data_IF_692403528292
#
_entry.id   IF_692403528292
#
_cell.length_a   1.000
_cell.length_b   1.000
_cell.length_c   1.000
_cell.angle_alpha   90.00
_cell.angle_beta   90.00
_cell.angle_gamma   90.00
#
_symmetry.space_group_name_H-M   'P 1'
#
loop_
_entity.id
_entity.type
_entity.pdbx_description
1 polymer ?
#
# COMPACT_ATOMS: atom_id res chain seq x y z
N UNK A 1 -6.70 -18.78 8.09
CA UNK A 1 -7.32 -17.58 8.86
C UNK A 1 -8.95 -17.98 9.47
N UNK A 2 -9.26 -18.34 11.16
CA UNK A 2 -10.71 -18.54 11.26
C UNK A 2 -11.21 -16.84 10.88
N UNK A 3 -12.63 -16.72 10.10
CA UNK A 3 -12.60 -15.23 9.49
C UNK A 3 -13.17 -14.18 10.67
N UNK A 4 -13.97 -14.97 11.59
CA UNK A 4 -14.26 -14.23 12.60
C UNK A 4 -13.09 -13.78 13.59
N UNK A 5 -12.19 -14.15 13.88
CA UNK A 5 -11.13 -13.79 14.46
C UNK A 5 -10.33 -12.24 13.57
N UNK A 6 -9.86 -12.24 12.46
CA UNK A 6 -10.10 -11.60 11.91
C UNK A 6 -10.87 -9.93 11.14
N UNK A 7 -12.00 -10.71 11.44
CA UNK A 7 -13.13 -9.47 11.63
C UNK A 7 -12.95 -8.70 13.22
N UNK A 8 -13.05 -9.52 13.84
CA UNK A 8 -12.53 -9.26 15.52
C UNK A 8 -11.56 -8.12 15.62
N UNK A 9 -10.23 -8.65 15.19
CA UNK A 9 -9.32 -7.99 15.47
C UNK A 9 -8.87 -6.62 14.78
N UNK A 10 -9.74 -6.48 13.42
CA UNK A 10 -9.47 -5.55 12.60
C UNK A 10 -10.48 -4.03 12.35
N UNK A 11 -11.68 -5.02 12.73
CA UNK A 11 -12.94 -4.02 12.80
C UNK A 11 -13.32 -4.03 13.51
N UNK A 12 -13.91 -4.78 14.72
CA UNK A 12 -14.95 -4.92 15.71
C UNK A 12 -14.03 -4.63 17.74
N UNK A 13 -12.85 -5.15 17.21
CA UNK A 13 -12.25 -4.61 18.54
C UNK A 13 -12.67 -6.25 19.40
N UNK A 14 -12.56 -5.77 20.86
CA UNK A 14 -13.04 -6.74 21.43
C UNK A 14 -14.24 -6.92 21.86
N UNK A 15 -15.05 -7.96 21.24
CA UNK A 15 -16.72 -7.88 21.55
C UNK A 15 -17.41 -7.94 23.08
N UNK A 16 -16.58 -8.36 23.81
CA UNK A 16 -16.74 -8.00 25.45
C UNK A 16 -17.50 -6.67 25.79
N UNK A 17 -16.60 -5.55 24.87
CA UNK A 17 -16.58 -4.13 25.25
C UNK A 17 -17.39 -3.60 24.53
N UNK A 18 -18.37 -4.04 23.76
CA UNK A 18 -19.96 -3.67 23.30
C UNK A 18 -21.11 -3.80 23.65
N UNK A 19 -21.27 -4.59 25.14
CA UNK A 19 -22.10 -5.33 25.85
C UNK A 19 -22.24 -4.03 26.99
N UNK A 20 -21.23 -3.26 27.31
CA UNK A 20 -21.71 -2.09 27.81
C UNK A 20 -21.89 -0.35 27.12
N UNK A 21 -22.17 -1.03 25.80
CA UNK A 21 -22.44 0.42 25.03
C UNK A 21 -23.92 0.32 24.71
N UNK A 22 -24.37 2.24 24.78
CA UNK A 22 -25.86 2.54 24.20
C UNK A 22 -26.28 2.16 23.30
N UNK A 23 -27.34 1.50 22.69
CA UNK A 23 -27.83 1.21 21.81
C UNK A 23 -27.96 2.06 20.39
N UNK A 24 -27.75 3.52 20.93
CA UNK A 24 -27.84 4.64 19.78
C UNK A 24 -26.27 4.88 19.04
N UNK A 25 -25.05 4.44 20.42
CA UNK A 25 -23.76 4.44 19.60
C UNK A 25 -23.22 2.88 18.71
N UNK A 26 -23.63 2.07 19.09
CA UNK A 26 -23.80 1.04 18.70
C UNK A 26 -24.47 1.02 16.70
N UNK A 27 -25.59 1.78 16.77
CA UNK A 27 -26.58 2.11 15.82
C UNK A 27 -25.08 3.29 14.84
N UNK A 28 -24.75 4.63 15.57
CA UNK A 28 -23.95 4.62 14.84
C UNK A 28 -22.19 3.87 14.51
N UNK A 29 -21.73 2.96 14.80
CA UNK A 29 -20.73 2.45 14.55
C UNK A 29 -21.43 1.68 13.34
N UNK A 30 -22.33 0.99 13.58
CA UNK A 30 -22.69 0.44 12.40
C UNK A 30 -22.80 1.14 11.03
N UNK A 31 -23.63 2.47 11.39
CA UNK A 31 -23.86 3.26 10.00
C UNK A 31 -22.30 3.67 9.73
N UNK A 32 -21.73 3.94 10.09
CA UNK A 32 -20.15 4.65 9.98
C UNK A 32 -19.76 3.15 8.98
N UNK A 33 -19.72 1.78 9.22
CA UNK A 33 -19.02 0.72 9.02
C UNK A 33 -19.94 0.64 7.48
N UNK A 34 -21.61 0.91 7.63
CA UNK A 34 -22.33 0.72 6.22
C UNK A 34 -21.82 1.25 5.22
N UNK A 35 -21.75 3.03 5.99
CA UNK A 35 -20.96 4.01 4.90
C UNK A 35 -19.62 3.55 3.84
N UNK A 36 -18.56 2.80 4.84
CA UNK A 36 -17.69 2.30 4.28
C UNK A 36 -17.91 1.13 2.50
N UNK A 37 -19.04 0.24 3.11
CA UNK A 37 -19.63 -0.87 2.27
C UNK A 37 -20.54 -0.28 1.41
N UNK A 38 -21.18 0.91 1.57
CA UNK A 38 -21.58 1.91 0.12
C UNK A 38 -20.34 2.26 -0.42
N UNK A 39 -19.36 2.59 -0.41
CA UNK A 39 -18.16 3.55 -0.56
C UNK A 39 -17.91 1.97 -1.58
N UNK A 40 -17.73 0.82 -1.23
CA UNK A 40 -17.00 -0.21 -1.61
C UNK A 40 -17.93 -0.68 -2.87
N UNK A 41 -19.30 -0.60 -3.16
CA UNK A 41 -20.43 -0.86 -3.79
C UNK A 41 -20.57 0.10 -5.10
N UNK A 42 -20.44 1.61 -4.87
CA UNK A 42 -20.05 2.37 -5.56
C UNK A 42 -19.29 2.74 -6.44
N UNK A 43 -17.78 2.31 -6.16
CA UNK A 43 -16.31 1.96 -6.52
C UNK A 43 -16.67 0.83 -7.63
N UNK A 44 -17.37 0.10 -6.82
CA UNK A 44 -17.46 -1.72 -7.32
C UNK A 44 -18.13 -1.19 -9.02
N UNK A 45 -19.26 -0.56 -8.96
CA UNK A 45 -20.55 -0.54 -9.82
C UNK A 45 -19.66 0.66 -10.58
N UNK A 46 -19.14 1.73 -10.65
CA UNK A 46 -18.32 2.74 -11.36
C UNK A 46 -17.25 2.00 -11.98
N UNK A 47 -16.36 0.98 -11.47
CA UNK A 47 -15.14 0.64 -11.71
C UNK A 47 -15.66 -0.59 -13.01
N UNK A 48 -16.89 -1.50 -12.34
CA UNK A 48 -17.37 -2.33 -13.64
C UNK A 48 -17.76 -1.75 -14.44
N UNK A 49 -18.28 -0.25 -14.88
CA UNK A 49 -19.01 0.39 -15.84
C UNK A 49 -17.70 0.53 -16.63
N UNK A 50 -16.75 1.35 -16.21
CA UNK A 50 -15.31 1.74 -16.66
C UNK A 50 -14.87 0.73 -17.37
N UNK A 51 -14.63 -0.21 -16.70
CA UNK A 51 -13.98 -1.50 -17.57
C UNK A 51 -14.59 -1.94 -18.85
N UNK A 52 -15.79 -2.50 -18.77
CA UNK A 52 -17.01 -2.76 -19.72
C UNK A 52 -16.62 -1.74 -20.80
N UNK A 53 -16.90 -0.53 -20.32
CA UNK A 53 -16.83 0.51 -21.70
C UNK A 53 -14.88 0.88 -21.87
N UNK A 54 -13.95 0.69 -21.49
CA UNK A 54 -12.93 0.08 -22.02
C UNK A 54 -12.38 -0.81 -22.51
N UNK A 55 -12.82 -2.34 -22.02
CA UNK A 55 -12.98 -3.08 -23.01
C UNK A 55 -14.17 -3.00 -24.36
N UNK A 56 -15.21 -2.31 -24.46
CA UNK A 56 -15.55 -2.18 -25.50
C UNK A 56 -15.29 -1.08 -27.08
N UNK A 57 -15.06 -0.19 -26.11
CA UNK A 57 -14.62 1.74 -26.69
C UNK A 57 -13.10 1.42 -27.30
N UNK A 58 -12.19 0.49 -26.41
CA UNK A 58 -10.52 0.49 -27.34
C UNK A 58 -10.49 -0.45 -27.43
N UNK A 59 -10.86 -1.63 -28.23
CA UNK A 59 -10.71 -3.00 -28.76
C UNK A 59 -10.95 -2.58 -30.25
N UNK A 60 -9.70 -2.78 -30.65
CA UNK A 60 -9.85 -2.61 -32.23
C UNK A 60 -10.68 -3.59 -32.82
N UNK A 61 -11.34 -4.41 -32.29
CA UNK A 61 -11.68 -5.44 -32.65
C UNK A 61 -13.38 -4.79 -32.86
N UNK A 62 -13.53 -4.03 -32.17
CA UNK A 62 -14.80 -3.20 -31.81
C UNK A 62 -14.60 -1.86 -32.44
N UNK A 63 -13.58 -1.59 -32.90
CA UNK A 63 -13.17 -0.17 -33.67
C UNK A 63 -13.29 -0.42 -34.81
N UNK A 64 -12.98 -1.85 -35.68
CA UNK A 64 -13.16 -2.30 -36.85
C UNK A 64 -14.78 -2.87 -36.87
N UNK A 65 -15.09 -3.37 -36.05
CA UNK A 65 -16.72 -3.38 -36.40
C UNK A 65 -17.77 -2.32 -36.20
N UNK A 66 -17.33 -0.94 -35.86
CA UNK A 66 -18.24 0.34 -35.38
C UNK A 66 -17.68 0.34 -37.23
N UNK A 67 -16.14 0.84 -37.39
CA UNK A 67 -16.18 1.19 -39.06
C UNK A 67 -16.58 0.55 -39.77
N UNK A 68 -17.28 -0.51 -40.07
CA UNK A 68 -17.71 -1.83 -41.26
C UNK A 68 -19.06 -1.57 -40.76
N UNK A 69 -19.91 -1.25 -39.80
CA UNK A 69 -21.09 -0.92 -39.33
C UNK A 69 -21.80 0.67 -39.69
N UNK A 70 -20.33 1.58 -39.46
CA UNK A 70 -20.84 2.85 -40.63
C UNK A 70 -21.00 2.52 -42.04
N UNK A 71 -19.90 1.65 -42.75
CA UNK A 71 -20.11 1.93 -44.01
C UNK A 71 -21.24 1.43 -44.19
N UNK A 72 -21.95 -0.11 -43.58
CA UNK A 72 -22.98 0.07 -44.33
C UNK A 72 -24.33 1.08 -44.12
N UNK A 73 -24.55 0.82 -42.94
CA UNK A 73 -25.37 1.90 -42.61
C UNK A 73 -25.60 2.80 -43.93
N UNK A 74 -24.12 3.38 -43.99
CA UNK A 74 -24.38 4.66 -45.35
C UNK A 74 -24.76 3.84 -46.48
N UNK A 75 -25.05 2.72 -46.87
CA UNK A 75 -24.92 1.93 -48.42
C UNK A 75 -26.74 2.38 -48.13
N UNK A 76 -27.90 2.77 -47.12
CA UNK A 76 -28.97 3.21 -47.28
C UNK A 76 -29.33 4.41 -47.41
N UNK A 77 -30.08 4.73 -48.65
CA UNK A 77 -30.17 5.81 -49.35
C UNK A 77 -31.12 6.64 -48.63
N UNK A 78 -31.25 7.83 -48.31
CA UNK A 78 -31.74 9.07 -47.70
C UNK A 78 -31.56 8.40 -46.12
N UNK A 79 -31.83 7.33 -45.31
CA UNK A 79 -31.81 7.57 -43.80
C UNK A 79 -30.41 7.09 -43.22
N UNK A 80 -29.69 6.45 -43.86
CA UNK A 80 -28.29 6.01 -44.14
C UNK A 80 -27.32 7.05 -43.45
N UNK A 81 -26.70 7.97 -44.15
CA UNK A 81 -25.99 9.21 -44.16
C UNK A 81 -26.82 9.88 -42.97
N UNK A 82 -27.23 10.41 -42.42
CA UNK A 82 -27.28 11.29 -41.51
C UNK A 82 -27.42 10.21 -40.08
N UNK A 83 -27.89 8.64 -40.12
CA UNK A 83 -27.75 8.24 -38.73
C UNK A 83 -26.68 7.35 -38.57
N UNK A 84 -25.62 7.30 -39.64
CA UNK A 84 -24.50 7.16 -39.59
C UNK A 84 -23.62 8.28 -39.20
N UNK A 85 -23.71 9.36 -39.15
CA UNK A 85 -23.21 10.57 -38.75
C UNK A 85 -23.31 10.73 -36.64
N UNK A 86 -24.92 10.35 -36.89
CA UNK A 86 -25.44 10.64 -35.64
C UNK A 86 -24.45 9.67 -34.47
N UNK A 87 -24.10 8.19 -35.07
CA UNK A 87 -23.70 7.31 -34.45
C UNK A 87 -21.85 7.52 -33.99
N UNK A 88 -21.38 8.02 -35.63
CA UNK A 88 -20.16 8.31 -35.03
C UNK A 88 -19.75 9.50 -33.99
N UNK A 89 -20.84 10.62 -34.50
CA UNK A 89 -20.66 11.00 -32.99
C UNK A 89 -20.74 11.09 -31.56
N UNK A 90 -21.59 9.78 -31.59
CA UNK A 90 -22.13 9.47 -30.34
C UNK A 90 -20.85 8.20 -29.92
N UNK A 91 -20.19 7.75 -30.52
CA UNK A 91 -18.95 6.98 -30.48
C UNK A 91 -17.72 8.12 -30.05
N UNK A 92 -17.51 8.89 -30.81
CA UNK A 92 -16.91 9.72 -29.92
C UNK A 92 -16.94 10.59 -28.80
N UNK A 93 -17.90 11.31 -28.80
CA UNK A 93 -18.31 11.37 -27.10
C UNK A 93 -18.41 10.50 -26.36
N UNK A 94 -18.91 9.30 -26.58
CA UNK A 94 -18.70 8.01 -25.61
C UNK A 94 -17.10 8.05 -25.10
N UNK A 95 -16.47 8.35 -26.07
CA UNK A 95 -14.66 7.90 -26.37
C UNK A 95 -14.18 9.23 -25.46
N UNK A 96 -14.25 10.19 -25.69
CA UNK A 96 -13.77 11.88 -25.62
C UNK A 96 -14.05 12.40 -24.31
N UNK A 97 -16.02 12.24 -24.07
CA UNK A 97 -16.55 12.45 -22.71
C UNK A 97 -16.86 11.52 -21.95
N UNK A 98 -17.49 10.15 -21.78
CA UNK A 98 -18.28 9.60 -21.22
C UNK A 98 -16.49 8.39 -20.48
N UNK A 99 -15.77 8.05 -21.14
CA UNK A 99 -14.67 6.95 -20.37
C UNK A 99 -14.22 7.96 -19.61
N UNK A 100 -13.16 9.44 -20.02
CA UNK A 100 -12.54 10.19 -18.87
C UNK A 100 -13.30 10.64 -18.11
N UNK A 101 -14.75 10.75 -18.25
CA UNK A 101 -15.81 10.90 -16.71
C UNK A 101 -15.46 10.14 -15.53
N UNK A 102 -16.06 8.61 -16.21
CA UNK A 102 -15.89 7.54 -15.78
C UNK A 102 -14.93 7.20 -14.63
N UNK A 103 -13.72 7.66 -15.67
CA UNK A 103 -12.19 7.37 -14.85
C UNK A 103 -11.87 8.65 -14.53
N UNK A 104 -12.74 9.78 -13.77
CA UNK A 104 -12.94 10.79 -12.63
C UNK A 104 -13.76 10.34 -11.47
N UNK A 105 -15.17 9.66 -12.02
CA UNK A 105 -16.14 9.34 -11.28
C UNK A 105 -14.95 7.95 -10.24
N UNK A 106 -14.47 7.28 -10.66
CA UNK A 106 -13.68 6.33 -9.77
C UNK A 106 -12.47 6.98 -9.07
N UNK A 107 -12.21 8.01 -9.15
CA UNK A 107 -10.97 8.47 -8.95
C UNK A 107 -11.51 9.44 -7.75
N UNK A 108 -12.60 10.11 -8.22
CA UNK A 108 -13.37 10.97 -7.11
C UNK A 108 -14.30 10.34 -5.86
N UNK A 109 -14.47 9.07 -6.35
CA UNK A 109 -15.31 7.96 -5.42
C UNK A 109 -13.93 7.19 -4.30
N UNK A 110 -12.55 7.13 -4.87
CA UNK A 110 -11.10 6.55 -3.91
C UNK A 110 -11.24 7.72 -3.11
N UNK A 111 -11.11 9.00 -3.55
CA UNK A 111 -10.67 10.29 -2.95
C UNK A 111 -11.72 10.37 -1.89
N UNK A 112 -12.72 10.58 -1.80
CA UNK A 112 -14.18 10.84 -1.18
C UNK A 112 -13.98 9.81 -0.14
N UNK A 113 -13.45 8.38 -0.58
CA UNK A 113 -13.53 7.45 0.69
C UNK A 113 -12.12 7.66 1.45
N UNK A 114 -11.17 7.82 0.82
CA UNK A 114 -9.84 8.33 1.90
C UNK A 114 -10.30 9.41 2.47
N UNK A 115 -11.10 10.74 2.48
CA UNK A 115 -11.47 11.50 3.37
C UNK A 115 -12.20 11.52 4.14
N UNK A 116 -13.21 10.58 4.08
CA UNK A 116 -14.60 9.94 5.00
C UNK A 116 -13.49 9.00 6.01
N UNK A 117 -12.80 8.12 5.28
CA UNK A 117 -11.94 7.39 6.39
C UNK A 117 -11.18 8.18 7.36
N UNK A 118 -10.17 9.30 6.87
CA UNK A 118 -9.46 9.61 7.89
C UNK A 118 -10.22 10.58 8.53
N UNK A 119 -11.87 11.48 8.36
CA UNK A 119 -12.20 12.23 8.94
C UNK A 119 -12.68 11.63 10.06
N UNK A 120 -13.57 10.28 10.22
CA UNK A 120 -13.97 9.40 10.56
C UNK A 120 -12.91 8.75 11.86
N UNK A 121 -11.81 8.56 11.41
CA UNK A 121 -10.96 8.11 12.22
C UNK A 121 -9.97 8.74 13.15
N UNK A 122 -9.19 9.66 12.13
CA UNK A 122 -7.71 10.66 12.64
C UNK A 122 -8.41 11.69 13.24
N UNK A 123 -8.99 12.72 12.56
CA UNK A 123 -9.48 14.36 12.42
C UNK A 123 -10.32 14.41 13.62
N UNK A 124 -10.23 13.63 14.46
CA UNK A 124 -11.20 13.85 15.66
C UNK A 124 -10.12 14.40 16.79
N UNK A 125 -10.91 15.30 18.00
CA UNK A 125 -9.63 15.84 18.78
C UNK A 125 -9.25 14.63 19.51
N UNK A 126 -10.05 13.75 20.20
CA UNK A 126 -9.22 12.98 20.68
C UNK A 126 -8.00 11.67 19.76
N UNK A 127 -7.97 11.87 18.90
CA UNK A 127 -7.07 11.02 18.37
C UNK A 127 -5.21 12.21 17.69
N UNK A 128 -4.58 11.97 18.39
CA UNK A 128 -3.07 12.98 18.32
C UNK A 128 -2.00 11.88 17.44
N UNK A 129 -2.05 12.94 16.15
CA UNK A 129 -0.77 12.51 15.30
C UNK A 129 0.25 12.91 15.74
N UNK A 130 1.73 12.49 16.32
CA UNK A 130 2.92 13.15 16.65
C UNK A 130 4.02 12.56 15.50
N UNK A 131 4.09 13.49 14.43
CA UNK A 131 5.37 13.17 13.36
C UNK A 131 7.01 13.11 13.97
N UNK A 132 7.40 12.97 13.96
CA UNK A 132 8.75 13.10 14.51
C UNK A 132 9.83 12.48 13.26
N UNK A 133 11.21 12.47 13.59
CA UNK A 133 12.20 12.33 12.20
C UNK A 133 12.21 13.38 11.15
N UNK A 134 12.58 12.84 10.02
CA UNK A 134 12.30 14.02 8.71
C UNK A 134 11.06 14.12 8.35
N UNK A 135 11.59 15.51 7.82
CA UNK A 135 10.09 15.80 7.35
C UNK A 135 9.87 15.20 6.06
N UNK A 136 8.54 15.04 6.02
CA UNK A 136 7.95 14.51 4.73
C UNK A 136 7.41 15.22 4.05
N UNK A 137 7.73 15.22 2.54
CA UNK A 137 7.22 15.85 1.76
C UNK A 137 7.15 15.02 0.51
N UNK A 138 6.36 14.70 -0.16
CA UNK A 138 6.47 14.61 -2.16
C UNK A 138 7.28 15.00 -2.68
N UNK A 139 8.03 14.71 -4.00
CA UNK A 139 8.52 15.35 -4.55
C UNK A 139 8.02 15.87 -5.88
N UNK A 140 7.40 17.04 -6.27
CA UNK A 140 6.48 17.28 -7.87
C UNK A 140 8.04 17.83 -8.31
N UNK A 141 7.10 17.41 -9.93
CA UNK A 141 7.76 17.79 -11.46
C UNK A 141 6.23 18.19 -12.10
N UNK A 142 6.06 19.37 -12.12
CA UNK A 142 5.16 19.84 -13.48
C UNK A 142 3.52 19.26 -12.78
N UNK A 143 3.40 19.38 -11.21
CA UNK A 143 2.00 19.15 -11.25
C UNK A 143 1.90 17.48 -10.63
N UNK A 144 3.22 16.67 -10.89
CA UNK A 144 2.86 15.13 -10.78
C UNK A 144 3.74 14.68 -9.79
N UNK A 145 3.32 14.54 -8.87
CA UNK A 145 4.90 13.29 -7.85
C UNK A 145 5.60 13.27 -8.88
N UNK A 146 6.67 12.29 -8.17
CA UNK A 146 8.05 11.42 -8.59
C UNK A 146 6.90 10.20 -7.78
N UNK A 147 7.80 9.46 -8.64
CA UNK A 147 7.68 7.73 -8.20
C UNK A 147 8.52 7.77 -7.23
N UNK A 148 7.65 7.58 -5.74
CA UNK A 148 7.96 7.66 -4.40
C UNK A 148 7.94 6.32 -3.90
N UNK A 149 8.91 5.73 -3.10
CA UNK A 149 8.91 4.35 -2.13
C UNK A 149 8.72 4.89 -0.93
N UNK A 150 7.45 4.00 -0.28
CA UNK A 150 6.89 4.61 1.42
C UNK A 150 7.32 2.78 1.99
N UNK A 151 8.10 2.43 2.40
CA UNK A 151 8.03 1.38 3.55
C UNK A 151 7.65 1.53 4.81
N UNK A 152 6.77 0.72 5.19
CA UNK A 152 5.68 1.15 6.84
C UNK A 152 6.20 -0.46 7.55
N UNK A 153 6.38 0.01 9.13
CA UNK A 153 5.48 -1.65 9.90
C UNK A 153 4.21 -1.26 9.56
N UNK A 154 3.24 -2.63 9.89
CA UNK A 154 2.07 -2.72 9.60
C UNK A 154 1.43 -3.21 10.72
N UNK A 155 0.76 -2.55 11.86
CA UNK A 155 0.09 -3.06 13.20
C UNK A 155 -1.04 -2.70 12.79
N UNK A 156 -1.82 -2.01 11.92
CA UNK A 156 -3.27 -2.36 11.78
C UNK A 156 -3.52 -1.75 11.15
N UNK A 157 -5.20 -2.14 10.41
CA UNK A 157 -5.59 -1.58 9.05
C UNK A 157 -5.77 0.11 9.36
N UNK A 158 -5.52 0.39 10.44
CA UNK A 158 -5.61 2.03 10.38
C UNK A 158 -4.35 2.49 10.00
N UNK A 159 -3.31 2.12 9.31
CA UNK A 159 -2.38 2.24 9.26
C UNK A 159 -2.25 2.64 7.67
N UNK A 160 -2.63 2.18 6.96
CA UNK A 160 -4.01 2.41 5.34
C UNK A 160 -4.31 4.21 5.42
N UNK A 161 -5.14 4.62 6.46
CA UNK A 161 -5.61 5.85 6.83
C UNK A 161 -4.53 7.15 6.73
N UNK A 162 -3.60 6.12 8.08
CA UNK A 162 -2.30 7.04 8.42
C UNK A 162 -1.64 7.32 7.42
N UNK A 163 -1.19 6.65 6.67
CA UNK A 163 -0.02 6.97 5.66
C UNK A 163 -0.91 7.65 4.65
N UNK A 164 -2.79 7.39 4.37
CA UNK A 164 -3.08 8.29 3.04
C UNK A 164 -3.53 9.55 3.41
N UNK A 165 -3.57 9.76 5.05
CA UNK A 165 -3.13 10.95 5.41
C UNK A 165 -2.47 12.04 5.52
N UNK A 166 -0.85 11.45 5.45
CA UNK A 166 0.75 12.05 5.73
C UNK A 166 0.62 12.50 3.83
N UNK A 167 0.20 10.91 2.51
CA UNK A 167 0.48 11.40 1.64
C UNK A 167 -0.35 13.20 0.66
N UNK A 168 -1.55 12.89 1.51
CA UNK A 168 -2.85 13.80 1.16
C UNK A 168 -2.23 15.12 1.35
N UNK A 169 -1.92 15.30 2.79
CA UNK A 169 -1.57 16.77 2.83
C UNK A 169 -0.09 17.22 2.69
N UNK A 170 0.53 16.31 1.97
CA UNK A 170 1.42 16.96 1.20
C UNK A 170 1.26 18.09 0.07
N UNK A 171 0.00 18.00 -0.48
CA UNK A 171 -0.30 18.68 -1.41
C UNK A 171 -1.41 19.78 -0.75
N UNK A 172 -2.37 19.66 -0.31
CA UNK A 172 -3.12 20.46 0.77
C UNK A 172 -3.76 19.66 2.01
N UNK A 173 -4.36 20.70 2.66
CA UNK A 173 -5.03 20.15 4.21
C UNK A 173 -5.96 19.58 4.34
N UNK A 174 -6.52 18.54 4.35
CA UNK A 174 -7.82 17.48 4.49
C UNK A 174 -8.98 18.19 4.13
N UNK A 175 -9.85 18.09 3.84
CA UNK A 175 -11.41 18.85 3.54
C UNK A 175 -11.75 18.10 4.88
N UNK A 176 -12.82 18.37 5.49
CA UNK A 176 -14.30 17.95 6.02
C UNK A 176 -14.79 17.14 4.78
N UNK A 177 -15.18 16.17 5.37
CA UNK A 177 -16.11 14.92 4.08
C UNK A 177 -17.67 16.13 3.32
N UNK A 178 -18.30 16.03 3.87
CA UNK A 178 -19.32 17.31 3.94
C UNK A 178 -19.04 18.38 2.85
N UNK A 179 -17.78 18.95 3.35
CA UNK A 179 -17.24 20.44 2.63
C UNK A 179 -17.02 20.04 1.44
N UNK A 180 -15.92 18.79 0.80
CA UNK A 180 -15.54 18.41 0.36
C UNK A 180 -16.59 18.30 -0.88
N UNK A 181 -17.20 16.98 -0.31
CA UNK A 181 -18.97 16.69 -1.75
C UNK A 181 -19.45 18.07 -1.71
N UNK A 182 -19.75 18.83 -1.26
CA UNK A 182 -20.27 20.19 -1.49
C UNK A 182 -19.38 20.57 -2.49
N UNK A 183 -18.32 21.17 -2.58
CA UNK A 183 -17.44 21.81 -2.97
C UNK A 183 -16.98 21.03 -4.47
N UNK A 184 -16.84 19.75 -4.74
CA UNK A 184 -17.32 18.81 -5.69
C UNK A 184 -18.11 19.16 -6.57
N UNK A 185 -19.33 19.08 -6.09
CA UNK A 185 -20.53 19.19 -6.65
C UNK A 185 -21.06 20.52 -7.35
N UNK A 186 -20.60 21.78 -6.25
CA UNK A 186 -20.52 22.89 -7.01
C UNK A 186 -19.23 23.39 -7.89
N UNK A 187 -18.01 23.19 -8.28
CA UNK A 187 -17.32 23.80 -8.33
C UNK A 187 -16.58 23.04 -9.86
N UNK A 188 -17.11 22.04 -10.43
CA UNK A 188 -17.30 20.87 -11.38
C UNK A 188 -15.78 20.95 -12.31
N UNK A 189 -14.27 21.05 -11.48
CA UNK A 189 -12.95 20.65 -11.29
C UNK A 189 -13.01 20.11 -10.07
N UNK A 190 -12.32 19.02 -10.08
CA UNK A 190 -11.82 17.82 -9.27
C UNK A 190 -10.36 18.42 -9.40
N UNK A 191 -9.78 18.77 -8.24
CA UNK A 191 -8.18 18.55 -7.59
C UNK A 191 -7.82 16.55 -7.58
N UNK A 192 -6.95 16.75 -8.43
CA UNK A 192 -6.63 15.14 -8.37
C UNK A 192 -5.87 15.25 -7.40
N UNK A 193 -5.96 13.86 -6.40
CA UNK A 193 -5.06 14.08 -5.17
C UNK A 193 -3.79 13.10 -5.78
N UNK A 194 -2.20 13.13 -5.05
CA UNK A 194 -1.56 12.94 -5.31
C UNK A 194 -1.62 11.18 -5.56
N UNK A 195 -1.94 10.58 -6.77
CA UNK A 195 -1.73 9.17 -6.70
C UNK A 195 -0.63 7.78 -6.04
N UNK A 196 -1.66 7.51 -5.06
CA UNK A 196 -0.55 6.36 -4.45
C UNK A 196 -1.37 4.81 -4.34
N UNK A 197 -0.35 4.30 -4.13
CA UNK A 197 -0.83 2.27 -4.31
C UNK A 197 -0.46 1.73 -3.10
N UNK A 198 -1.34 0.96 -2.54
CA UNK A 198 -0.65 -0.04 -1.77
C UNK A 198 -0.42 -1.43 -2.24
N UNK A 199 0.87 -2.10 -2.19
CA UNK A 199 1.25 -2.91 -2.65
C UNK A 199 1.16 -4.13 -1.72
N UNK A 200 -0.24 -5.05 -2.13
CA UNK A 200 -0.67 -6.05 -1.01
C UNK A 200 -1.77 -6.94 -1.46
N UNK A 201 -1.17 -8.61 -0.75
CA UNK A 201 -1.64 -9.43 -1.48
C UNK A 201 -1.86 -10.17 -3.06
N UNK A 202 -0.89 -9.79 -3.73
CA UNK A 202 -0.35 -9.80 -5.10
C UNK A 202 -1.30 -8.88 -5.56
N UNK A 203 -1.60 -8.00 -5.03
CA UNK A 203 -2.08 -6.83 -5.80
C UNK A 203 -1.73 -5.02 -5.54
N UNK A 204 -1.80 -4.20 -6.51
CA UNK A 204 -1.78 -3.21 -6.56
C UNK A 204 -3.02 -2.16 -6.52
N UNK A 205 -3.45 -1.46 -5.28
CA UNK A 205 -4.38 -0.94 -4.99
C UNK A 205 -4.21 -0.24 -3.97
N UNK A 206 -4.98 1.40 -3.75
CA UNK A 206 -5.37 2.18 -3.15
C UNK A 206 -6.41 1.96 -2.53
N UNK A 207 -7.41 1.21 -2.73
CA UNK A 207 -9.08 1.04 -2.12
C UNK A 207 -9.45 -0.46 -1.86
N UNK A 208 -10.15 -0.59 -0.50
CA UNK A 208 -10.78 -1.84 -0.23
C UNK A 208 -11.41 -2.48 -1.66
N UNK A 209 -11.00 -2.85 -2.71
CA UNK A 209 -11.99 -3.73 -3.79
C UNK A 209 -12.40 -5.04 -3.15
N UNK A 210 -13.10 -5.50 -3.53
CA UNK A 210 -13.49 -7.09 -3.43
C UNK A 210 -12.54 -8.27 -3.98
N UNK A 211 -12.18 -7.82 -5.05
CA UNK A 211 -11.33 -8.49 -5.61
C UNK A 211 -9.76 -8.81 -4.44
N UNK A 212 -9.71 -7.35 -3.86
CA UNK A 212 -8.61 -8.08 -2.74
C UNK A 212 -9.11 -8.50 -1.79
N UNK A 213 -10.15 -8.58 -1.23
CA UNK A 213 -10.85 -9.27 -0.05
C UNK A 213 -11.00 -10.69 -0.54
N UNK A 214 -11.23 -11.07 -1.97
CA UNK A 214 -10.78 -12.55 -2.44
C UNK A 214 -9.43 -13.03 -2.49
N UNK A 215 -8.40 -12.26 -2.79
CA UNK A 215 -7.41 -12.46 -2.64
C UNK A 215 -6.50 -12.79 -1.34
N UNK A 216 -7.11 -11.85 -0.50
CA UNK A 216 -7.10 -12.19 1.13
C UNK A 216 -7.46 -13.36 1.84
N UNK A 217 -8.78 -14.02 0.74
CA UNK A 217 -9.36 -15.02 1.74
C UNK A 217 -8.46 -16.23 0.25
N UNK A 218 -8.15 -16.26 -0.65
CA UNK A 218 -7.94 -17.18 -1.46
C UNK A 218 -6.40 -17.66 -1.90
N UNK A 219 -5.50 -16.36 -1.46
CA UNK A 219 -3.88 -16.36 -1.50
C UNK A 219 -3.17 -16.41 -0.31
N UNK A 220 -1.96 -17.06 -0.04
CA UNK A 220 -0.88 -17.39 0.55
C UNK A 220 -0.81 -15.73 0.93
N UNK A 221 -0.56 -15.28 2.23
CA UNK A 221 0.05 -13.78 2.65
C UNK A 221 1.71 -13.60 2.11
N UNK A 222 2.19 -14.60 1.49
CA UNK A 222 3.52 -14.23 0.54
C UNK A 222 3.40 -14.33 -0.60
N UNK A 223 2.08 -13.94 -0.85
CA UNK A 223 1.60 -13.38 -2.68
C UNK A 223 2.49 -12.00 -2.91
N UNK A 224 2.81 -12.27 -3.67
CA UNK A 224 3.82 -11.10 -4.47
C UNK A 224 3.46 -10.48 -5.88
N UNK A 225 3.10 -9.29 -5.85
CA UNK A 225 3.01 -8.46 -7.29
C UNK A 225 4.35 -8.39 -7.72
N UNK A 226 4.26 -9.14 -9.29
CA UNK A 226 5.26 -9.55 -9.85
C UNK A 226 6.25 -8.06 -10.43
N UNK A 227 7.32 -8.09 -11.27
CA UNK A 227 7.93 -6.57 -11.41
C UNK A 227 7.20 -6.78 -12.76
N UNK A 228 7.17 -7.35 -13.94
CA UNK A 228 6.18 -7.04 -14.74
C UNK A 228 4.72 -6.19 -14.23
N UNK A 229 3.68 -6.92 -13.26
CA UNK A 229 2.82 -5.96 -13.14
C UNK A 229 2.99 -4.54 -12.58
N UNK A 230 4.38 -4.16 -11.75
CA UNK A 230 4.35 -3.06 -11.59
C UNK A 230 5.22 -2.48 -12.95
N UNK A 231 6.14 -2.57 -13.40
CA UNK A 231 6.08 -2.18 -14.50
C UNK A 231 5.09 -1.84 -15.31
N UNK A 232 4.13 -2.82 -15.98
CA UNK A 232 3.01 -2.25 -16.73
C UNK A 232 1.79 -1.23 -15.89
N UNK A 233 1.93 -1.51 -14.87
CA UNK A 233 1.22 -0.17 -14.10
C UNK A 233 1.90 1.10 -14.49
N UNK A 234 3.58 1.59 -14.17
CA UNK A 234 3.81 2.29 -14.09
C UNK A 234 3.76 2.82 -15.76
N UNK A 235 3.84 1.93 -16.44
CA UNK A 235 3.36 2.28 -18.15
C UNK A 235 2.00 2.99 -18.30
N UNK A 236 1.34 2.67 -17.57
CA UNK A 236 -0.14 2.97 -17.84
C UNK A 236 -0.36 4.50 -17.10
N UNK A 237 -0.46 4.32 -15.63
CA UNK A 237 -0.51 5.16 -14.73
C UNK A 237 0.51 6.51 -14.67
N UNK A 238 2.00 6.33 -15.12
CA UNK A 238 2.83 6.80 -14.77
C UNK A 238 3.45 6.97 -13.48
N UNK A 239 3.69 8.42 -12.42
CA UNK A 239 4.33 8.70 -11.76
C UNK A 239 3.76 8.03 -10.36
N UNK A 240 3.92 6.98 -9.74
CA UNK A 240 2.92 6.79 -8.68
C UNK A 240 3.84 6.52 -7.10
N UNK A 241 3.22 7.05 -5.97
CA UNK A 241 4.04 6.52 -4.96
C UNK A 241 3.67 5.00 -4.60
N UNK A 242 4.45 4.58 -4.30
CA UNK A 242 4.08 3.01 -3.38
C UNK A 242 4.28 2.44 -2.33
N UNK A 243 3.23 2.13 -1.27
CA UNK A 243 3.35 1.80 -0.24
C UNK A 243 3.60 0.78 -0.11
N UNK A 244 4.75 -0.04 0.91
CA UNK A 244 4.65 -1.63 1.03
C UNK A 244 5.07 -1.65 2.31
N UNK A 245 4.22 -2.77 3.01
CA UNK A 245 4.47 -3.27 4.20
C UNK A 245 5.53 -4.70 4.20
N UNK A 246 6.64 -4.66 4.58
CA UNK A 246 7.47 -5.49 4.41
C UNK A 246 7.07 -6.94 5.00
N UNK A 247 6.27 -6.79 6.07
CA UNK A 247 5.86 -7.35 6.92
C UNK A 247 4.89 -8.27 6.76
N UNK A 248 3.95 -9.25 7.72
CA UNK A 248 2.96 -10.13 7.45
C UNK A 248 1.89 -8.96 8.02
N UNK A 249 0.68 -9.26 7.34
CA UNK A 249 -0.64 -8.39 7.95
C UNK A 249 -0.65 -8.18 9.43
N UNK A 250 -1.40 -6.66 9.74
CA UNK A 250 -1.35 -6.78 10.99
C UNK A 250 -0.74 -7.29 12.01
N UNK A 251 0.37 -6.96 12.84
CA UNK A 251 0.94 -7.16 14.04
C UNK A 251 -0.33 -7.75 14.97
N UNK A 252 -0.18 -9.03 15.26
CA UNK A 252 -1.21 -9.14 16.56
C UNK A 252 -0.45 -9.70 17.73
N UNK A 253 -0.68 -9.72 18.90
CA UNK A 253 0.24 -10.57 19.84
C UNK A 253 0.49 -11.88 19.51
N UNK A 254 -0.65 -12.19 19.02
CA UNK A 254 -0.23 -14.42 18.69
C UNK A 254 0.89 -14.56 17.97
N UNK A 255 0.52 -13.51 16.85
CA UNK A 255 1.89 -13.84 15.93
C UNK A 255 2.37 -13.57 15.89
N UNK A 256 3.31 -12.69 16.84
CA UNK A 256 4.24 -12.30 17.66
C UNK A 256 4.97 -13.66 18.31
N UNK A 257 4.03 -13.89 18.92
CA UNK A 257 4.41 -15.17 20.13
C UNK A 257 4.70 -16.53 19.28
N UNK A 258 4.10 -16.68 18.08
CA UNK A 258 4.07 -17.64 17.25
C UNK A 258 5.65 -17.63 15.89
N UNK A 259 6.05 -16.13 15.77
CA UNK A 259 7.09 -15.99 14.96
C UNK A 259 8.51 -16.13 15.69
N UNK A 260 8.23 -15.59 17.01
CA UNK A 260 9.18 -15.70 18.50
C UNK A 260 9.72 -17.31 18.51
N UNK A 261 8.80 -17.73 18.86
CA UNK A 261 8.40 -19.29 18.99
C UNK A 261 9.29 -20.35 17.53
N UNK A 262 8.93 -19.93 16.25
CA UNK A 262 9.14 -20.38 15.52
C UNK A 262 10.65 -20.28 14.97
N UNK A 263 11.01 -18.94 15.34
CA UNK A 263 12.38 -18.04 15.18
C UNK A 263 13.25 -19.41 16.01
N UNK A 264 12.91 -19.20 17.25
CA UNK A 264 13.90 -19.32 18.59
C UNK A 264 13.55 -21.25 17.67
N UNK A 265 13.14 -22.26 16.91
CA UNK A 265 12.79 -23.50 17.32
C UNK A 265 13.70 -23.72 15.64
N UNK A 266 13.63 -23.17 14.65
CA UNK A 266 14.12 -23.47 13.17
C UNK A 266 15.35 -22.59 13.20
N UNK A 267 15.70 -21.38 13.31
CA UNK A 267 16.50 -20.99 13.15
C UNK A 267 17.27 -19.79 14.15
N UNK A 268 17.67 -20.73 14.78
CA UNK A 268 19.00 -19.99 16.07
C UNK A 268 19.67 -18.62 15.75
N UNK A 269 20.30 -18.64 14.41
CA UNK A 269 20.93 -17.48 13.57
C UNK A 269 20.43 -15.94 13.71
N UNK A 270 18.93 -16.35 13.34
CA UNK A 270 17.79 -15.22 13.00
C UNK A 270 17.70 -13.91 13.92
N UNK A 271 17.74 -12.67 13.79
CA UNK A 271 18.04 -11.63 14.71
C UNK A 271 15.82 -11.99 15.59
N UNK A 272 16.05 -12.38 16.72
CA UNK A 272 14.72 -11.66 17.71
C UNK A 272 14.43 -10.69 17.97
N UNK A 273 12.72 -10.40 16.78
CA UNK A 273 12.34 -9.11 16.85
C UNK A 273 11.13 -9.36 17.57
N UNK A 274 10.63 -8.29 18.59
CA UNK A 274 10.19 -8.30 19.33
C UNK A 274 8.59 -7.57 19.39
N UNK A 275 9.05 -5.98 18.33
CA UNK A 275 8.51 -4.90 18.03
C UNK A 275 7.57 -5.10 17.14
N UNK A 276 7.99 -5.60 15.80
CA UNK A 276 7.62 -6.15 14.33
C UNK A 276 8.43 -7.26 14.39
N UNK A 277 7.32 -7.76 12.75
CA UNK A 277 7.29 -8.69 12.26
C UNK A 277 8.68 -9.22 11.51
N UNK A 278 8.80 -10.24 11.04
CA UNK A 278 10.35 -10.29 10.04
C UNK A 278 9.79 -10.07 8.67
N UNK A 279 10.95 -8.85 7.98
CA UNK A 279 10.11 -8.67 6.82
C UNK A 279 10.40 -10.09 5.49
N UNK A 280 9.60 -9.51 4.71
CA UNK A 280 9.73 -10.81 3.50
C UNK A 280 10.02 -9.72 2.32
N UNK A 281 11.24 -10.24 2.19
CA UNK A 281 12.32 -9.90 0.79
C UNK A 281 11.17 -9.29 -0.47
N UNK A 282 10.60 -10.59 -0.81
CA UNK A 282 10.73 -11.10 -2.59
C UNK A 282 9.46 -9.76 -2.97
N UNK A 283 9.07 -9.02 -2.28
CA UNK A 283 7.77 -8.18 -2.97
C UNK A 283 8.77 -6.69 -2.79
N UNK A 284 9.37 -6.34 -1.97
CA UNK A 284 10.67 -5.14 -2.03
C UNK A 284 11.56 -5.06 -3.31
N UNK A 285 11.70 -6.64 -3.01
CA UNK A 285 13.30 -7.08 -4.36
C UNK A 285 12.58 -6.48 -5.29
N UNK A 286 11.28 -7.15 -6.36
CA UNK A 286 10.45 -6.89 -7.26
C UNK A 286 10.02 -5.44 -7.36
N UNK A 287 10.37 -5.02 -6.64
CA UNK A 287 9.98 -3.10 -6.64
C UNK A 287 11.45 -2.39 -6.93
N UNK A 288 12.55 -2.69 -6.13
CA UNK A 288 13.74 -1.99 -6.36
C UNK A 288 14.07 -2.53 -7.69
N UNK A 289 14.07 -4.27 -8.30
CA UNK A 289 14.40 -4.57 -9.72
C UNK A 289 13.64 -3.30 -10.54
N UNK A 290 12.52 -3.39 -10.52
CA UNK A 290 11.75 -2.43 -11.24
C UNK A 290 12.06 -1.38 -11.38
N UNK A 291 12.36 -0.50 -10.51
CA UNK A 291 12.93 0.73 -10.28
C UNK A 291 14.17 1.42 -10.84
N UNK A 292 14.93 0.40 -10.86
CA UNK A 292 16.64 -0.04 -11.09
C UNK A 292 16.37 -0.12 -12.81
N UNK A 293 15.31 -0.78 -13.37
CA UNK A 293 15.19 -0.71 -14.87
C UNK A 293 14.94 0.80 -15.83
N UNK A 294 13.64 1.29 -14.42
CA UNK A 294 13.39 2.73 -14.90
C UNK A 294 14.48 3.68 -14.84
N UNK A 295 15.43 3.62 -13.61
CA UNK A 295 16.48 4.67 -13.33
C UNK A 295 17.45 4.37 -14.77
N UNK A 296 17.44 3.33 -15.71
CA UNK A 296 18.15 2.70 -16.23
C UNK A 296 20.21 2.59 -15.66
N UNK A 297 19.92 2.26 -14.21
CA UNK A 297 20.71 2.03 -13.72
C UNK A 297 21.99 0.64 -14.28
N UNK A 298 22.70 1.07 -15.02
CA UNK A 298 23.65 -0.41 -15.63
C UNK A 298 23.79 -1.14 -14.31
N UNK A 299 23.31 -2.26 -14.12
CA UNK A 299 23.81 -3.48 -12.71
C UNK A 299 24.74 -3.69 -13.11
N UNK A 300 25.96 -3.97 -12.38
CA UNK A 300 27.37 -4.48 -13.10
C UNK A 300 27.18 -5.69 -13.01
N UNK A 301 26.27 -6.61 -14.10
CA UNK A 301 26.45 -7.45 -15.03
C UNK A 301 25.63 -8.83 -14.30
N UNK A 302 24.57 -9.45 -14.50
CA UNK A 302 23.43 -10.51 -14.03
C UNK A 302 24.14 -11.82 -14.99
N UNK A 303 24.96 -10.88 -16.35
CA UNK A 303 25.93 -12.32 -16.89
C UNK A 303 26.67 -12.84 -15.61
N UNK A 304 27.81 -11.56 -15.00
CA UNK A 304 28.39 -12.41 -14.34
C UNK A 304 27.85 -13.29 -13.35
N UNK A 305 26.48 -12.60 -13.08
CA UNK A 305 26.08 -14.00 -11.96
C UNK A 305 25.55 -15.10 -12.58
N UNK A 306 24.73 -15.15 -13.17
CA UNK A 306 24.37 -16.44 -14.51
C UNK A 306 25.70 -17.40 -14.56
N UNK A 307 27.02 -16.64 -14.99
CA UNK A 307 27.77 -17.13 -15.55
C UNK A 307 28.60 -18.14 -14.22
N UNK A 308 28.69 -17.14 -13.09
CA UNK A 308 28.76 -17.52 -11.57
C UNK A 308 28.42 -18.61 -11.14
N UNK A 309 27.45 -18.43 -11.11
CA UNK A 309 26.12 -19.63 -10.58
C UNK A 309 26.74 -21.04 -11.23
N UNK A 310 27.11 -21.02 -12.42
CA UNK A 310 26.94 -22.13 -14.04
C UNK A 310 28.61 -22.30 -13.32
N UNK A 311 29.32 -21.55 -12.95
CA UNK A 311 30.75 -21.76 -13.14
C UNK A 311 30.83 -22.75 -11.55
N UNK A 312 30.11 -22.20 -10.74
CA UNK A 312 30.42 -22.70 -9.19
C UNK A 312 29.79 -24.16 -9.26
N UNK A 313 28.68 -24.24 -10.23
CA UNK A 313 27.84 -25.89 -10.75
C UNK A 313 29.29 -26.80 -11.15
N UNK A 314 29.75 -25.83 -12.31
CA UNK A 314 31.02 -26.30 -13.49
C UNK A 314 32.41 -26.84 -12.25
N UNK A 315 32.54 -26.32 -11.48
CA UNK A 315 33.72 -26.89 -10.62
C UNK A 315 33.29 -28.17 -9.51
N UNK A 316 32.12 -28.39 -9.25
CA UNK A 316 31.56 -29.03 -8.46
C UNK A 316 31.39 -30.73 -9.14
N UNK A 317 30.90 -30.74 -10.25
CA UNK A 317 30.83 -31.55 -11.45
C UNK A 317 31.95 -31.88 -12.83
N UNK A 318 32.50 -32.94 -13.11
CA UNK A 318 33.67 -32.91 -13.16
C UNK A 318 33.40 -33.75 -14.85
N UNK A 319 32.26 -33.55 -15.17
CA UNK A 319 31.92 -34.03 -16.33
C UNK A 319 31.39 -33.16 -17.34
N UNK A 320 32.37 -32.56 -18.36
CA UNK A 320 31.68 -31.31 -19.12
C UNK A 320 31.91 -31.86 -20.71
N UNK A 321 30.65 -31.69 -21.12
CA UNK A 321 30.35 -31.52 -22.53
C UNK A 321 30.10 -30.12 -23.45
N UNK A 322 31.08 -30.17 -24.18
CA UNK A 322 31.08 -29.27 -25.20
C UNK A 322 29.93 -28.41 -25.80
N UNK A 323 28.85 -28.74 -25.35
CA UNK A 323 27.22 -28.52 -25.50
C UNK A 323 26.68 -27.67 -24.64
N UNK A 324 26.92 -27.39 -23.62
CA UNK A 324 26.88 -26.19 -22.45
C UNK A 324 27.68 -24.78 -22.60
N UNK A 325 29.27 -24.88 -23.31
CA UNK A 325 29.12 -23.60 -24.07
C UNK A 325 28.44 -22.89 -24.84
N UNK A 326 28.22 -23.88 -26.04
CA UNK A 326 27.04 -23.35 -27.07
C UNK A 326 25.91 -23.13 -26.74
N UNK A 327 25.30 -23.80 -25.18
CA UNK A 327 24.21 -22.71 -24.98
C UNK A 327 24.39 -21.63 -24.45
N UNK A 328 25.56 -21.10 -23.62
CA UNK A 328 25.98 -20.33 -23.01
C UNK A 328 25.81 -19.07 -24.05
N UNK A 329 26.77 -19.13 -25.24
CA UNK A 329 27.02 -18.73 -25.92
C UNK A 329 25.91 -17.86 -27.02
N UNK A 330 24.80 -18.76 -27.07
CA UNK A 330 23.79 -18.83 -27.52
C UNK A 330 22.54 -18.11 -26.78
N UNK A 331 22.54 -17.88 -25.05
CA UNK A 331 22.34 -16.97 -24.26
C UNK A 331 22.21 -16.12 -24.26
N UNK A 332 23.93 -15.44 -24.46
CA UNK A 332 24.50 -14.09 -24.70
C UNK A 332 24.14 -13.31 -26.13
N UNK A 333 23.87 -14.13 -27.22
CA UNK A 333 23.53 -13.27 -28.33
C UNK A 333 21.56 -13.19 -28.13
N UNK A 334 21.10 -14.20 -27.50
CA UNK A 334 19.59 -13.69 -27.10
C UNK A 334 18.95 -12.82 -26.60
N UNK A 335 19.90 -12.67 -25.78
CA UNK A 335 19.41 -11.04 -24.74
C UNK A 335 20.05 -9.85 -25.19
N UNK A 336 21.22 -10.11 -26.37
CA UNK A 336 21.96 -8.58 -27.04
C UNK A 336 20.69 -8.14 -28.11
N UNK A 337 19.88 -9.12 -28.42
CA UNK A 337 18.21 -8.89 -29.37
C UNK A 337 17.67 -8.27 -28.80
N UNK A 338 17.32 -9.35 -27.59
CA UNK A 338 15.79 -8.55 -26.77
C UNK A 338 16.41 -7.60 -26.26
N UNK A 339 16.81 -7.05 -25.68
CA UNK A 339 17.84 -6.15 -25.07
C UNK A 339 17.74 -4.59 -26.22
N UNK A 340 18.04 -5.02 -27.70
CA UNK A 340 17.63 -4.06 -28.62
C UNK A 340 16.25 -3.74 -28.92
N UNK A 341 15.15 -5.05 -28.84
CA UNK A 341 14.08 -4.60 -28.85
C UNK A 341 13.30 -3.68 -27.93
N UNK A 342 13.72 -4.07 -26.80
CA UNK A 342 12.95 -2.73 -26.12
C UNK A 342 12.82 -1.45 -25.58
N UNK A 343 13.52 -1.02 -26.95
CA UNK A 343 14.08 0.30 -27.15
C UNK A 343 12.62 1.06 -27.61
N UNK A 344 11.69 1.52 -26.96
CA UNK A 344 10.52 1.91 -27.15
C UNK A 344 10.31 3.24 -26.41
N UNK A 345 10.47 4.21 -27.07
CA UNK A 345 10.69 5.76 -27.22
C UNK A 345 9.55 6.74 -26.35
N UNK A 346 9.28 5.70 -24.95
CA UNK A 346 8.26 6.28 -24.43
C UNK A 346 8.82 6.46 -23.02
N UNK A 347 9.75 6.41 -22.75
CA UNK A 347 11.00 6.48 -21.62
C UNK A 347 10.85 7.64 -21.02
N UNK A 348 10.87 8.57 -21.32
CA UNK A 348 11.01 9.70 -20.78
C UNK A 348 10.07 10.70 -19.29
N UNK A 349 9.19 10.23 -19.48
CA UNK A 349 8.40 10.41 -18.42
C UNK A 349 8.60 9.98 -17.29
N UNK A 350 9.08 8.81 -16.70
CA UNK A 350 8.87 8.19 -15.49
C UNK A 350 10.24 8.95 -14.25
N UNK A 351 10.12 9.60 -13.41
CA UNK A 351 11.08 10.08 -12.44
C UNK A 351 10.60 9.14 -11.19
N UNK A 352 11.96 8.63 -10.66
CA UNK A 352 11.85 8.38 -9.66
C UNK A 352 12.88 8.72 -8.25
N UNK A 353 11.77 8.95 -7.66
CA UNK A 353 12.28 10.34 -6.46
C UNK A 353 13.55 9.76 -5.59
N UNK A 354 14.87 10.61 -5.44
CA UNK A 354 15.94 10.08 -4.60
C UNK A 354 15.81 9.34 -3.45
N UNK A 355 14.66 9.58 -2.61
CA UNK A 355 14.30 9.36 -1.22
C UNK A 355 13.44 8.28 -1.20
N UNK A 356 13.37 7.14 -0.54
CA UNK A 356 12.37 6.55 -0.25
C UNK A 356 12.54 6.79 1.46
N UNK A 357 10.98 6.26 1.49
CA UNK A 357 10.98 7.42 2.98
C UNK A 357 10.36 5.69 3.81
N UNK A 358 10.74 5.44 5.07
CA UNK A 358 10.65 4.71 5.94
C UNK A 358 9.42 5.23 6.87
N UNK A 359 8.49 4.27 7.23
CA UNK A 359 7.33 4.91 8.78
C UNK A 359 7.75 3.97 9.27
N UNK A 360 7.67 4.54 10.89
CA UNK A 360 7.66 3.76 12.19
C UNK A 360 6.37 3.94 12.71
N UNK A 361 5.31 3.25 12.66
CA UNK A 361 4.35 3.89 13.18
C UNK A 361 3.80 2.89 14.37
N UNK A 362 3.32 3.62 15.64
CA UNK A 362 3.02 3.10 17.08
C UNK A 362 1.94 3.68 17.40
N UNK A 363 0.96 2.84 18.50
CA UNK A 363 -0.31 3.60 18.79
C UNK A 363 0.01 3.31 20.37
N UNK A 364 -0.60 4.48 20.61
CA UNK A 364 -0.38 4.84 22.50
C UNK A 364 -1.60 4.50 23.19
N UNK A 365 -2.39 4.55 24.29
CA UNK A 365 -3.43 4.79 24.94
C UNK A 365 -3.01 5.11 26.36
N UNK A 366 -3.42 6.04 26.64
CA UNK A 366 -3.13 6.69 28.08
C UNK A 366 -4.11 5.85 29.40
N UNK A 367 -3.85 4.71 29.95
CA UNK A 367 -4.29 3.69 30.70
C UNK A 367 -4.16 4.40 32.11
N UNK A 368 -4.45 4.98 33.14
CA UNK A 368 -4.24 5.37 34.65
C UNK A 368 -4.35 3.83 35.72
N UNK A 369 -3.21 4.04 35.87
CA UNK A 369 -2.75 2.61 36.81
C UNK A 369 -2.61 3.33 38.36
N UNK A 370 -3.93 2.32 38.83
CA UNK A 370 -3.90 2.67 40.15
C UNK A 370 -2.79 1.08 40.67
N UNK A 371 -1.93 1.16 41.67
CA UNK A 371 -1.56 -0.08 41.90
C UNK A 371 -2.19 -0.82 42.46
N UNK A 372 -1.78 -2.05 41.99
CA UNK A 372 -2.77 -3.19 42.14
C UNK A 372 -1.80 -4.16 43.30
N UNK A 373 -1.49 -4.23 44.51
CA UNK A 373 -1.26 -4.91 45.47
C UNK A 373 -0.23 -6.15 44.91
N UNK A 374 -1.06 -6.99 43.55
CA UNK A 374 -0.76 -8.28 43.44
C UNK A 374 0.34 -8.50 42.21
N UNK A 375 1.33 -7.09 42.10
CA UNK A 375 1.75 -7.44 41.20
C UNK A 375 3.23 -6.93 41.38
N UNK A 376 3.93 -6.89 42.65
CA UNK A 376 5.27 -6.70 43.20
C UNK A 376 5.99 -8.04 43.01
N UNK A 377 5.91 -8.50 42.07
CA UNK A 377 7.34 -9.64 41.43
C UNK A 377 7.85 -8.98 40.50
N UNK A 378 8.72 -7.91 41.05
CA UNK A 378 10.24 -7.40 40.54
C UNK A 378 11.12 -6.94 41.06
N UNK A 379 12.20 -7.20 41.84
CA UNK A 379 13.21 -6.72 42.27
C UNK A 379 13.34 -5.09 42.45
N UNK A 380 13.82 -5.08 43.84
CA UNK A 380 14.46 -4.07 44.34
C UNK A 380 13.99 -2.50 44.16
N UNK A 381 13.08 -2.72 45.18
CA UNK A 381 12.68 -1.68 46.33
C UNK A 381 11.08 -0.91 46.92
N UNK A 382 10.85 -1.48 47.92
CA UNK A 382 9.43 -0.97 48.21
C UNK A 382 9.09 0.60 48.24
N UNK A 383 9.17 1.33 47.25
CA UNK A 383 8.67 2.44 46.99
C UNK A 383 7.43 2.72 47.78
N UNK A 384 6.96 3.27 48.80
CA UNK A 384 5.35 3.62 48.91
C UNK A 384 4.67 3.70 47.78
N UNK A 385 3.08 4.13 48.21
CA UNK A 385 1.89 3.84 47.38
C UNK A 385 2.11 5.21 46.99
N UNK A 386 2.56 5.00 45.47
CA UNK A 386 2.55 5.61 44.17
C UNK A 386 1.25 6.53 44.06
N UNK A 387 0.84 7.82 43.89
CA UNK A 387 -0.16 8.08 43.49
C UNK A 387 -0.55 7.47 42.05
N UNK A 388 -1.91 7.68 41.46
CA UNK A 388 -2.25 7.36 40.13
C UNK A 388 -1.75 7.99 39.38
N UNK A 389 -0.67 7.17 38.45
CA UNK A 389 0.12 8.00 37.40
C UNK A 389 -0.60 7.28 36.10
N UNK A 390 -0.37 7.97 35.01
CA UNK A 390 -1.01 7.86 33.55
C UNK A 390 0.13 6.88 33.08
N UNK A 391 0.03 5.60 32.55
CA UNK A 391 1.35 5.15 31.89
C UNK A 391 0.84 4.87 30.39
N UNK A 392 1.18 5.29 29.40
CA UNK A 392 0.95 4.96 27.74
C UNK A 392 1.21 3.47 27.48
N UNK A 393 0.33 3.20 26.85
CA UNK A 393 0.70 1.51 26.83
C UNK A 393 0.13 1.33 25.70
N UNK A 394 0.97 0.34 24.70
CA UNK A 394 1.00 -0.13 23.25
C UNK A 394 -0.44 -0.74 22.88
N UNK A 395 -1.65 -0.01 21.91
CA UNK A 395 -2.66 -0.81 21.21
C UNK A 395 -2.55 -0.82 19.65
N UNK A 396 -3.29 -2.07 19.24
CA UNK A 396 -3.53 -2.16 17.87
C UNK A 396 -5.17 -1.70 17.71
N UNK A 397 -5.10 -0.67 17.34
CA UNK A 397 -7.00 -0.43 17.22
C UNK A 397 -7.29 -1.15 16.17
N UNK A 398 -8.65 -1.53 16.29
CA UNK A 398 -9.55 -1.81 15.82
C UNK A 398 -10.22 -0.36 14.50
N UNK A 399 -10.71 -0.64 13.83
CA UNK A 399 -11.47 0.44 12.67
C UNK A 399 -12.53 1.06 14.07
N UNK A 400 -13.04 0.48 14.42
CA UNK A 400 -14.22 0.49 15.96
C UNK A 400 -13.51 1.31 17.33
N UNK A 401 -12.28 1.04 17.55
CA UNK A 401 -11.86 1.61 18.32
C UNK A 401 -11.74 3.55 18.38
N UNK A 402 -11.02 2.93 16.74
CA UNK A 402 -10.96 4.73 16.29
C UNK A 402 -12.38 5.43 16.04
N UNK A 403 -13.15 4.89 15.85
CA UNK A 403 -14.40 5.50 15.77
C UNK A 403 -15.05 5.67 17.30
N UNK A 404 -14.21 5.04 18.68
CA UNK A 404 -15.26 5.24 19.76
C UNK A 404 -14.25 6.61 20.64
N UNK A 405 -12.96 6.36 19.59
CA UNK A 405 -12.01 7.55 20.46
C UNK A 405 -12.26 8.63 20.23
N UNK A 406 -13.15 8.87 19.22
CA UNK A 406 -13.68 10.38 18.86
C UNK A 406 -14.83 11.10 19.73
N UNK A 407 -15.57 9.51 20.77
CA UNK A 407 -15.97 9.99 21.71
C UNK A 407 -16.10 9.37 23.21
N UNK A 408 -14.59 9.21 23.28
CA UNK A 408 -14.30 8.73 24.82
C UNK A 408 -13.39 9.22 25.12
N UNK A 409 -13.78 8.98 26.84
CA UNK A 409 -12.30 10.33 27.60
C UNK A 409 -11.36 9.56 27.23
N UNK A 410 -10.81 8.75 26.28
CA UNK A 410 -9.17 8.14 26.76
C UNK A 410 -9.10 8.21 25.17
N UNK A 411 -7.85 9.52 25.16
CA UNK A 411 -7.12 9.54 23.81
C UNK A 411 -6.31 8.53 23.09
N UNK A 412 -6.33 8.56 22.07
CA UNK A 412 -5.23 7.54 20.68
C UNK A 412 -4.46 8.56 20.50
N UNK A 413 -3.42 8.19 20.79
CA UNK A 413 -1.91 8.71 20.42
C UNK A 413 -1.29 7.72 19.16
N UNK A 414 -1.11 8.41 18.05
CA UNK A 414 -0.56 7.57 17.31
C UNK A 414 0.89 8.43 16.81
N UNK A 415 2.06 7.60 17.20
CA UNK A 415 3.20 8.34 16.87
C UNK A 415 3.75 7.78 15.48
N UNK A 416 4.41 9.10 14.43
CA UNK A 416 4.86 8.22 13.26
C UNK A 416 6.37 8.97 13.53
N UNK A 417 7.12 8.04 13.25
CA UNK A 417 8.72 8.62 13.21
C UNK A 417 9.18 8.35 11.76
N UNK A 418 9.74 9.36 11.34
CA UNK A 418 9.78 9.67 9.50
C UNK A 418 11.48 8.79 9.38
N UNK A 419 11.92 8.23 8.72
CA UNK A 419 13.47 8.06 8.16
C UNK A 419 13.55 8.18 6.76
N UNK A 420 14.58 8.87 6.26
CA UNK A 420 14.84 9.34 4.98
C UNK A 420 16.11 8.45 4.30
N UNK A 421 15.72 7.60 3.22
CA UNK A 421 17.07 6.60 3.00
C UNK A 421 17.59 7.09 1.30
N UNK A 422 18.51 7.03 0.56
CA UNK A 422 18.93 7.42 -0.59
C UNK A 422 18.53 6.06 -1.34
N UNK A 423 18.03 6.00 -2.49
CA UNK A 423 17.45 5.11 -3.35
C UNK A 423 18.35 4.72 -4.15
N UNK A 424 19.36 5.34 -4.10
CA UNK A 424 20.57 5.38 -5.26
C UNK A 424 21.75 4.37 -4.86
N UNK A 425 21.93 3.71 -3.77
CA UNK A 425 22.40 2.36 -3.36
C UNK A 425 21.75 1.41 -3.25
N UNK A 426 20.83 1.12 -3.25
CA UNK A 426 19.56 0.52 -2.92
C UNK A 426 19.18 -0.52 -4.64
N UNK A 427 19.30 0.76 -5.44
CA UNK A 427 19.08 1.02 -6.79
C UNK A 427 20.10 -0.37 -7.35
N UNK A 428 21.29 0.14 -6.75
CA UNK A 428 22.63 -1.03 -7.42
C UNK A 428 22.60 -2.02 -6.62
N UNK A 429 22.37 -2.41 -5.94
CA UNK A 429 22.73 -3.55 -5.19
C UNK A 429 22.20 -4.84 -5.42
N UNK A 430 22.87 -6.00 -5.54
CA UNK A 430 21.88 -7.27 -5.36
C UNK A 430 20.83 -7.86 -4.61
N UNK A 431 20.01 -8.45 -5.06
CA UNK A 431 19.06 -9.07 -4.38
C UNK A 431 19.88 -9.21 -3.18
N UNK A 432 20.41 -10.57 -2.81
CA UNK A 432 20.74 -10.98 -1.83
C UNK A 432 21.13 -9.69 -0.58
N UNK A 433 22.18 -8.45 -1.10
CA UNK A 433 22.12 -7.45 -0.69
C UNK A 433 21.03 -6.68 0.10
N UNK A 434 20.40 -6.45 -0.87
CA UNK A 434 19.03 -5.63 -0.86
C UNK A 434 18.00 -6.02 0.18
N UNK A 435 17.66 -7.82 0.48
CA UNK A 435 17.62 -8.64 1.78
C UNK A 435 18.55 -8.29 2.94
N UNK A 436 19.81 -8.48 2.95
CA UNK A 436 20.57 -8.14 4.31
C UNK A 436 20.24 -6.69 4.56
N UNK A 437 20.30 -5.73 3.99
CA UNK A 437 20.31 -4.37 4.13
C UNK A 437 18.72 -3.81 4.74
N UNK A 438 17.44 -4.47 3.95
CA UNK A 438 16.06 -4.61 4.56
C UNK A 438 15.83 -5.51 6.30
N UNK A 439 16.93 -6.20 6.55
CA UNK A 439 16.81 -7.18 7.48
C UNK A 439 17.40 -6.26 8.85
N UNK A 440 18.77 -6.08 8.21
CA UNK A 440 19.26 -4.44 9.27
C UNK A 440 18.31 -3.85 9.77
N UNK A 441 17.88 -3.07 8.71
CA UNK A 441 16.89 -1.89 8.66
C UNK A 441 15.61 -2.33 9.73
N UNK A 442 15.37 -3.28 9.79
CA UNK A 442 13.70 -4.01 10.28
C UNK A 442 14.93 -4.24 11.98
N UNK A 443 15.52 -4.67 12.20
CA UNK A 443 16.72 -4.73 13.46
C UNK A 443 16.92 -3.51 13.92
N UNK A 444 17.08 -2.19 13.10
CA UNK A 444 17.38 -0.82 13.71
C UNK A 444 16.03 -0.32 13.87
N UNK A 445 14.86 -0.52 13.54
CA UNK A 445 13.63 -0.50 13.52
C UNK A 445 12.75 -0.78 14.85
N UNK A 446 13.27 -1.86 14.93
CA UNK A 446 12.45 -2.73 16.75
C UNK A 446 13.48 -2.03 17.61
N UNK A 447 14.25 -1.90 17.35
CA UNK A 447 15.04 -0.87 19.01
C UNK A 447 14.62 0.42 18.77
N UNK A 448 14.34 1.16 17.59
CA UNK A 448 13.96 2.37 17.71
C UNK A 448 12.62 2.61 18.78
N UNK A 449 11.63 1.09 17.84
CA UNK A 449 10.20 1.39 18.87
C UNK A 449 10.63 1.43 20.61
N UNK A 450 11.47 0.01 20.46
CA UNK A 450 11.62 0.07 21.79
C UNK A 450 12.55 1.71 22.67
N UNK A 451 13.42 2.39 22.40
CA UNK A 451 13.57 3.35 22.60
C UNK A 451 12.47 4.99 22.61
N UNK A 452 11.80 4.46 21.51
CA UNK A 452 10.22 5.11 21.70
C UNK A 452 9.38 4.98 22.74
N UNK A 453 9.50 3.91 23.42
CA UNK A 453 8.72 3.26 24.48
C UNK A 453 9.42 3.93 25.82
N UNK A 454 10.40 3.64 25.98
CA UNK A 454 11.35 4.15 26.76
C UNK A 454 11.09 6.02 27.36
N UNK A 455 11.00 6.26 26.06
CA UNK A 455 11.16 7.72 26.18
C UNK A 455 9.56 8.26 26.55
N UNK A 456 8.79 7.44 26.74
CA UNK A 456 7.46 8.04 27.08
C UNK A 456 6.96 8.10 28.12
N UNK A 457 7.79 8.68 29.35
CA UNK A 457 7.58 8.99 30.75
C UNK A 457 6.80 10.17 30.66
N UNK A 458 5.35 10.06 30.71
CA UNK A 458 4.34 11.19 31.51
C UNK A 458 4.85 11.72 32.59
N UNK A 459 5.43 12.52 32.41
CA UNK A 459 5.63 13.34 33.82
C UNK A 459 3.95 14.09 34.34
#
# INVERSE_FOLDING_TARGET
>A
MPFLSTIEANVTGAFSELSGMSPSAIAQLVLKTLTIALYMFVYGFWSTFAFVFDCTLRSDSVDQAITVGLRMITIVPVIGSPLGRRLSLLVKLLKTELLPFLDEMVRLTEYAFHVKMINDTICGDNVKIIVTGDPFSLDYVEAAPLTSVIISNHRSVIDYAVISKLVLETQERIPNHNKFLMSTAKKRRFVHPPPFRFLTWAKITNFPTLSLFFNIWSKDENSIVSATTIHSHLMKHRNTTFVLFPEVNSITPELVMIQQKLLKSKYEDTPSLKQVLYPRYKQFNSLVKDLACWKKVKKRNSIMEKVVDRLDKWIHDDDLLDQDLIELESFLTAEEDAAATQRSSNVEQIRINEFMYNLTIVYYQPVLKCNDPDHIHEHNHAVGIKDPHYQLEHITPSLWDMYRAQEADQPIVIRVHIDRHRMDPLLQMKSRHVEKWLENYWCEKDKQIAVMDTAVKLK
#
